data_IF_781942315053
#
_entry.id   IF_781942315053
#
_cell.length_a   1.000
_cell.length_b   1.000
_cell.length_c   1.000
_cell.angle_alpha   90.00
_cell.angle_beta   90.00
_cell.angle_gamma   90.00
#
_symmetry.space_group_name_H-M   'P 1'
#
loop_
_entity.id
_entity.type
_entity.pdbx_description
1 polymer ?
#
# COMPACT_ATOMS: atom_id res chain seq x y z
N UNK A 1 -33.54 17.36 -41.35
CA UNK A 1 -32.69 18.42 -39.80
C UNK A 1 -32.87 17.62 -37.98
N UNK A 2 -34.32 18.28 -38.08
CA UNK A 2 -34.77 17.02 -36.65
C UNK A 2 -34.33 16.04 -36.06
N UNK A 3 -34.39 14.66 -37.11
CA UNK A 3 -33.82 13.57 -36.82
C UNK A 3 -32.45 13.14 -36.63
N UNK A 4 -31.80 13.78 -37.65
CA UNK A 4 -30.17 13.29 -37.82
C UNK A 4 -30.07 14.21 -36.37
N UNK A 5 -30.25 15.39 -35.54
CA UNK A 5 -29.85 15.82 -34.10
C UNK A 5 -30.62 15.30 -33.04
N UNK A 6 -31.45 14.23 -33.19
CA UNK A 6 -31.89 12.83 -32.66
C UNK A 6 -31.16 12.16 -32.19
N UNK A 7 -30.54 11.20 -33.28
CA UNK A 7 -29.76 10.16 -33.57
C UNK A 7 -28.59 10.78 -33.34
N UNK A 8 -28.25 11.76 -33.29
CA UNK A 8 -26.24 12.29 -32.93
C UNK A 8 -26.63 12.79 -31.02
N UNK A 9 -27.72 12.99 -30.79
CA UNK A 9 -28.04 12.96 -29.29
C UNK A 9 -28.20 11.43 -29.09
N UNK A 10 -28.76 10.81 -29.42
CA UNK A 10 -28.75 9.32 -29.03
C UNK A 10 -27.44 8.35 -28.84
N UNK A 11 -26.51 8.95 -30.16
CA UNK A 11 -25.33 8.31 -29.76
C UNK A 11 -24.26 8.94 -28.93
N UNK A 12 -24.37 10.06 -28.39
CA UNK A 12 -23.88 10.72 -27.03
C UNK A 12 -23.98 10.24 -25.89
N UNK A 13 -25.30 9.66 -25.83
CA UNK A 13 -25.92 9.24 -24.28
C UNK A 13 -25.58 7.57 -24.70
N UNK A 14 -24.91 6.94 -25.58
CA UNK A 14 -24.89 5.41 -25.37
C UNK A 14 -23.08 5.42 -25.44
N UNK A 15 -22.55 6.46 -25.68
CA UNK A 15 -21.29 6.34 -25.57
C UNK A 15 -20.78 6.35 -24.13
N UNK A 16 -19.87 5.25 -23.84
CA UNK A 16 -19.59 4.97 -22.14
C UNK A 16 -18.43 5.93 -22.01
N UNK A 17 -18.91 7.35 -21.54
CA UNK A 17 -17.95 8.28 -20.74
C UNK A 17 -17.31 7.46 -19.87
N UNK A 18 -16.04 6.77 -19.89
CA UNK A 18 -15.65 6.41 -19.05
C UNK A 18 -15.55 7.25 -18.11
N UNK A 19 -16.34 6.55 -16.48
CA UNK A 19 -16.33 8.13 -15.71
C UNK A 19 -14.53 7.23 -14.76
N UNK A 20 -13.77 8.08 -15.68
CA UNK A 20 -12.34 7.43 -15.17
C UNK A 20 -12.29 8.65 -13.85
N UNK A 21 -12.32 7.68 -12.78
CA UNK A 21 -11.92 7.87 -11.46
C UNK A 21 -10.37 8.21 -11.14
N UNK A 22 -9.63 10.06 -11.19
CA UNK A 22 -8.63 9.52 -11.13
C UNK A 22 -7.38 8.30 -10.39
N UNK A 23 -7.23 7.75 -10.99
CA UNK A 23 -6.56 6.81 -10.45
C UNK A 23 -5.36 7.34 -9.39
N UNK A 24 -5.57 8.07 -8.27
CA UNK A 24 -4.42 8.30 -7.45
C UNK A 24 -3.35 7.03 -7.47
N UNK A 25 -2.36 7.38 -7.71
CA UNK A 25 -0.61 7.09 -7.70
C UNK A 25 -0.71 7.18 -6.27
N UNK A 26 -0.85 6.02 -5.91
CA UNK A 26 -0.02 5.75 -4.01
C UNK A 26 1.57 6.67 -3.91
N UNK A 27 1.48 7.17 -2.95
CA UNK A 27 2.65 7.72 -2.76
C UNK A 27 3.34 6.98 -2.03
N UNK A 28 4.70 6.94 -2.55
CA UNK A 28 5.86 6.11 -2.25
C UNK A 28 6.90 7.10 -1.56
N UNK A 29 6.51 6.98 -0.18
CA UNK A 29 7.32 7.74 0.96
C UNK A 29 9.22 6.33 1.56
N UNK A 30 9.78 7.36 1.88
CA UNK A 30 10.98 6.68 2.31
C UNK A 30 10.73 6.23 3.77
N UNK A 31 11.36 5.49 4.00
CA UNK A 31 10.86 4.82 5.68
C UNK A 31 12.33 4.33 6.13
N UNK A 32 12.90 4.72 7.45
CA UNK A 32 14.03 4.58 8.19
C UNK A 32 13.87 3.04 8.52
N UNK A 33 15.47 2.42 7.98
CA UNK A 33 15.15 0.87 8.35
C UNK A 33 15.69 0.94 10.10
N UNK A 34 14.97 -0.57 10.73
CA UNK A 34 15.09 -0.68 11.70
C UNK A 34 16.16 -1.85 11.99
N UNK A 35 16.99 -1.93 12.91
CA UNK A 35 17.96 -2.46 13.06
C UNK A 35 17.64 -3.70 14.21
N UNK A 36 16.91 -3.56 15.07
CA UNK A 36 16.44 -4.10 16.32
C UNK A 36 17.76 -3.09 17.25
N UNK A 37 18.14 -2.50 17.28
CA UNK A 37 18.96 -1.44 18.63
C UNK A 37 18.62 -0.40 19.23
N UNK A 38 19.06 0.32 20.11
CA UNK A 38 18.30 1.22 20.87
C UNK A 38 18.27 2.65 20.55
N UNK A 39 19.08 2.95 19.44
CA UNK A 39 18.84 4.22 18.64
C UNK A 39 18.45 4.49 18.28
N UNK A 40 17.88 3.67 17.41
CA UNK A 40 16.12 3.82 16.91
C UNK A 40 15.26 3.74 17.78
N UNK A 41 14.10 4.86 17.94
CA UNK A 41 13.47 4.96 19.47
C UNK A 41 12.46 3.47 18.17
N UNK A 42 11.85 2.14 18.75
CA UNK A 42 10.94 1.67 18.06
C UNK A 42 9.80 2.25 17.93
N UNK A 43 8.87 3.26 18.60
CA UNK A 43 7.93 4.02 18.79
C UNK A 43 7.56 5.36 17.78
N UNK A 44 8.98 5.70 17.38
CA UNK A 44 9.02 6.55 16.43
C UNK A 44 8.68 5.56 14.80
N UNK A 45 9.39 4.68 15.20
CA UNK A 45 9.51 3.76 13.58
C UNK A 45 8.21 3.20 13.23
N UNK A 46 7.49 3.12 14.20
CA UNK A 46 6.51 2.59 14.30
C UNK A 46 5.19 3.43 13.50
N UNK A 47 5.12 4.54 13.43
CA UNK A 47 4.38 5.95 13.13
C UNK A 47 5.20 6.22 12.08
N UNK A 48 6.47 6.27 11.38
CA UNK A 48 7.14 6.23 10.07
C UNK A 48 6.21 4.60 9.67
N UNK A 49 6.30 3.64 9.63
CA UNK A 49 5.46 2.38 9.45
C UNK A 49 4.23 2.90 8.61
N UNK A 50 3.11 3.32 9.92
CA UNK A 50 2.22 3.14 9.63
C UNK A 50 1.61 4.42 8.88
N UNK A 51 2.56 5.74 8.58
CA UNK A 51 2.39 6.66 7.57
C UNK A 51 2.54 6.15 5.88
N UNK A 52 3.78 5.50 6.49
CA UNK A 52 3.96 5.04 4.85
C UNK A 52 3.21 3.88 4.25
N UNK A 53 2.40 3.13 5.18
CA UNK A 53 1.24 2.10 4.74
C UNK A 53 0.41 3.07 4.19
N UNK A 54 -0.23 4.04 4.89
CA UNK A 54 -1.06 4.97 4.87
C UNK A 54 -1.31 5.78 3.41
N UNK A 55 0.21 6.19 2.94
CA UNK A 55 0.50 6.81 1.90
C UNK A 55 0.17 6.01 0.73
N UNK A 56 1.21 4.77 0.71
CA UNK A 56 0.94 3.80 -0.17
C UNK A 56 -0.63 2.79 -0.34
N UNK A 57 -1.25 3.02 0.66
CA UNK A 57 -2.66 2.80 0.49
C UNK A 57 -2.85 1.19 0.56
N UNK A 58 -1.89 0.49 1.49
CA UNK A 58 -1.70 -1.26 1.62
C UNK A 58 -2.42 -1.26 2.79
N UNK A 59 -3.81 -2.06 2.23
CA UNK A 59 -5.10 -2.44 2.57
C UNK A 59 -4.67 -3.73 3.52
N UNK A 60 -4.31 -4.61 2.70
CA UNK A 60 -4.46 -6.20 2.78
C UNK A 60 -3.24 -6.31 3.77
N UNK A 61 -3.57 -7.02 4.58
CA UNK A 61 -3.02 -7.44 6.39
C UNK A 61 -1.39 -7.61 6.16
N UNK A 62 -1.37 -8.88 5.31
CA UNK A 62 -0.14 -9.55 4.78
C UNK A 62 0.66 -9.01 3.90
N UNK A 63 -0.21 -7.69 3.09
CA UNK A 63 1.21 -6.83 2.67
C UNK A 63 1.69 -5.65 3.27
N UNK A 64 0.90 -5.03 4.64
CA UNK A 64 1.06 -4.61 5.56
C UNK A 64 2.62 -5.31 6.42
N UNK A 65 2.27 -6.31 6.66
CA UNK A 65 3.39 -7.05 7.38
C UNK A 65 4.50 -7.52 6.51
N UNK A 66 4.33 -7.82 4.66
CA UNK A 66 5.42 -8.14 4.41
C UNK A 66 6.19 -6.82 4.06
N UNK A 67 5.77 -5.28 4.03
CA UNK A 67 6.31 -4.01 3.73
C UNK A 67 7.18 -3.63 5.08
N UNK A 68 6.19 -4.35 6.32
CA UNK A 68 7.05 -3.94 7.80
C UNK A 68 8.35 -4.77 7.60
N UNK A 69 8.47 -5.81 7.88
CA UNK A 69 9.35 -6.73 7.07
C UNK A 69 10.66 -6.35 6.25
N UNK A 70 10.04 -5.75 5.06
CA UNK A 70 11.26 -5.24 4.53
C UNK A 70 12.00 -3.94 4.80
N UNK A 71 11.73 -3.52 6.09
CA UNK A 71 12.10 -2.29 6.59
C UNK A 71 12.98 -2.85 7.67
N UNK A 72 12.82 -3.67 7.81
CA UNK A 72 13.93 -4.35 8.75
C UNK A 72 15.04 -4.82 8.72
N UNK A 73 16.62 -4.27 9.29
CA UNK A 73 17.54 -4.65 8.85
C UNK A 73 18.05 -5.66 10.27
N UNK A 74 19.55 -5.98 10.30
CA UNK A 74 20.46 -6.49 11.30
C UNK A 74 19.55 -7.51 12.21
N UNK A 75 19.65 -7.57 13.59
CA UNK A 75 18.87 -8.42 14.40
C UNK A 75 17.75 -8.45 14.30
N UNK A 76 16.69 -7.28 14.32
CA UNK A 76 15.25 -7.54 13.51
C UNK A 76 14.87 -8.30 12.21
N UNK A 77 16.17 -8.21 11.38
CA UNK A 77 15.16 -9.07 10.46
C UNK A 77 15.40 -10.48 10.61
N UNK A 78 16.80 -10.42 11.35
CA UNK A 78 17.58 -12.00 11.48
C UNK A 78 16.28 -12.51 12.13
N UNK A 79 16.01 -11.98 13.60
CA UNK A 79 14.46 -12.59 14.38
C UNK A 79 13.14 -12.63 13.05
N UNK A 80 12.96 -11.88 12.29
CA UNK A 80 11.27 -12.10 11.87
C UNK A 80 11.34 -12.79 10.48
N UNK A 81 12.64 -12.96 10.37
CA UNK A 81 12.73 -14.49 8.68
C UNK A 81 12.95 -15.89 9.71
N UNK A 82 13.65 -15.43 11.36
CA UNK A 82 13.81 -16.71 11.87
C UNK A 82 12.69 -16.90 12.48
N UNK A 83 11.17 -16.53 12.60
CA UNK A 83 10.08 -16.51 12.89
C UNK A 83 9.53 -17.14 11.81
N UNK A 84 9.67 -16.65 11.12
CA UNK A 84 8.66 -17.34 9.73
C UNK A 84 8.97 -18.45 8.99
N UNK A 85 10.73 -18.55 9.30
CA UNK A 85 11.29 -20.42 8.77
C UNK A 85 10.39 -21.30 10.23
N UNK A 86 10.40 -21.05 11.17
CA UNK A 86 10.17 -21.86 11.99
C UNK A 86 8.45 -22.11 12.20
N UNK A 87 7.44 -21.06 11.83
CA UNK A 87 6.50 -20.40 11.31
C UNK A 87 6.03 -20.22 10.44
N UNK A 88 4.97 -20.45 9.28
CA UNK A 88 4.74 -19.47 8.11
C UNK A 88 3.56 -18.82 8.87
N UNK A 89 2.90 -19.37 9.54
CA UNK A 89 1.80 -18.08 10.10
C UNK A 89 2.27 -17.56 11.62
N UNK A 90 3.72 -17.15 11.99
CA UNK A 90 3.83 -16.77 13.02
C UNK A 90 3.94 -15.10 13.17
N UNK A 91 3.16 -14.79 11.58
CA UNK A 91 2.55 -13.52 12.24
C UNK A 91 0.97 -13.28 11.58
N UNK A 92 0.11 -13.01 12.55
CA UNK A 92 -1.40 -13.37 12.04
C UNK A 92 -1.76 -11.59 11.50
N UNK A 93 -2.78 -12.21 10.84
CA UNK A 93 -2.87 -10.76 9.83
C UNK A 93 -4.64 -10.76 9.87
#
# INVERSE_FOLDING_TARGET
MVRELAEARAAMLTTPVLSATPRVTPLEIEVSKYAGDERTRLRRWFCEIDEAISARQISDAQQKVIFAMSMLTGKARSWAFGCKVADRECFPT
#
